data_IF_606110843323
#
_entry.id   IF_606110843323
#
_cell.length_a   1.000
_cell.length_b   1.000
_cell.length_c   1.000
_cell.angle_alpha   90.00
_cell.angle_beta   90.00
_cell.angle_gamma   90.00
#
_symmetry.space_group_name_H-M   'P 1'
#
loop_
_entity.id
_entity.type
_entity.pdbx_description
1 polymer ?
#
# COMPACT_ATOMS: atom_id res chain seq x y z
N UNK A 1 14.17 16.69 0.61
CA UNK A 1 14.43 15.96 -0.62
C UNK A 1 14.74 17.57 -1.70
N UNK A 2 14.37 18.69 -1.42
CA UNK A 2 15.08 19.67 -2.45
C UNK A 2 15.75 20.27 -2.07
N UNK A 3 16.59 19.79 -0.58
CA UNK A 3 17.66 20.96 -0.48
C UNK A 3 19.29 19.88 -0.56
N UNK A 4 18.69 18.79 -0.87
CA UNK A 4 19.73 18.17 -0.84
C UNK A 4 20.36 17.60 -2.69
N UNK A 5 19.08 17.94 -3.40
CA UNK A 5 19.25 18.53 -4.72
C UNK A 5 19.90 19.26 -5.00
N UNK A 6 19.77 20.50 -4.06
CA UNK A 6 20.50 22.01 -4.02
C UNK A 6 21.35 21.53 -3.58
N UNK A 7 22.21 21.09 -2.98
CA UNK A 7 23.40 20.90 -2.27
C UNK A 7 24.11 19.64 -3.77
N UNK A 8 23.98 19.16 -4.08
CA UNK A 8 24.54 18.28 -5.40
C UNK A 8 24.46 19.17 -6.91
N UNK A 9 23.28 19.83 -7.08
CA UNK A 9 23.99 20.85 -8.14
C UNK A 9 25.19 21.28 -8.48
N UNK A 10 25.59 22.25 -7.51
CA UNK A 10 27.48 22.55 -8.17
C UNK A 10 28.13 21.56 -8.62
N UNK A 11 27.99 20.39 -7.39
CA UNK A 11 28.68 19.05 -8.42
C UNK A 11 28.34 18.35 -9.94
N UNK A 12 26.93 18.81 -10.55
CA UNK A 12 26.36 18.73 -11.73
C UNK A 12 27.11 19.39 -12.71
N UNK A 13 26.85 21.01 -12.37
CA UNK A 13 27.25 21.73 -13.42
C UNK A 13 28.72 22.63 -13.57
N UNK A 14 29.77 21.56 -12.90
CA UNK A 14 31.10 21.73 -13.51
C UNK A 14 31.76 22.79 -12.90
N UNK A 15 31.07 23.59 -11.69
CA UNK A 15 31.56 24.92 -11.22
C UNK A 15 33.40 24.17 -10.64
N UNK A 16 34.31 24.29 -11.98
CA UNK A 16 35.70 23.63 -11.28
C UNK A 16 36.49 24.54 -10.56
N UNK A 17 35.39 25.97 -9.82
CA UNK A 17 36.35 26.67 -9.06
C UNK A 17 35.92 26.45 -7.57
N UNK A 18 35.42 25.29 -7.58
CA UNK A 18 34.95 24.70 -5.98
C UNK A 18 36.07 24.04 -5.27
N UNK A 19 36.84 24.72 -4.06
CA UNK A 19 37.81 24.38 -3.45
C UNK A 19 37.26 22.94 -2.94
N UNK A 20 38.25 21.83 -2.98
CA UNK A 20 38.12 20.58 -2.43
C UNK A 20 37.44 20.49 -0.69
N UNK A 21 37.59 21.59 -0.01
CA UNK A 21 37.03 21.73 1.38
C UNK A 21 35.30 21.88 0.90
N UNK A 22 35.46 22.34 -0.18
CA UNK A 22 33.40 22.80 -0.05
C UNK A 22 32.99 21.86 -0.77
N UNK A 23 34.09 21.08 -1.41
CA UNK A 23 32.90 19.50 -1.73
C UNK A 23 32.43 18.54 -0.89
N UNK A 24 33.47 18.67 0.75
CA UNK A 24 33.45 17.50 1.49
C UNK A 24 32.03 18.09 2.27
N UNK A 25 32.55 19.59 2.44
CA UNK A 25 31.24 20.32 3.06
C UNK A 25 29.78 19.65 2.73
N UNK A 26 29.77 20.33 1.30
CA UNK A 26 28.58 20.07 0.41
C UNK A 26 28.58 18.51 0.98
N UNK A 27 29.48 17.42 0.60
CA UNK A 27 28.98 15.89 0.93
C UNK A 27 28.46 15.39 2.49
N UNK A 28 29.30 16.30 3.10
CA UNK A 28 28.86 15.76 4.57
C UNK A 28 27.37 16.55 4.49
N UNK A 29 27.27 17.45 4.01
CA UNK A 29 25.69 18.17 4.71
C UNK A 29 24.56 17.19 3.90
N UNK A 30 25.09 17.15 2.65
CA UNK A 30 24.24 16.01 2.15
C UNK A 30 23.96 14.61 2.61
N UNK A 31 24.70 14.37 3.32
CA UNK A 31 24.82 12.70 4.21
C UNK A 31 23.86 12.84 5.51
N UNK A 32 24.47 14.41 6.04
CA UNK A 32 23.10 14.47 7.35
C UNK A 32 22.11 14.45 6.98
N UNK A 33 21.54 15.48 5.93
CA UNK A 33 20.35 15.26 5.26
C UNK A 33 19.77 14.04 4.81
N UNK A 34 20.08 13.27 4.62
CA UNK A 34 19.87 11.92 4.19
C UNK A 34 19.56 11.20 4.97
N UNK A 35 20.42 11.23 5.93
CA UNK A 35 20.19 10.40 7.06
C UNK A 35 18.86 10.20 7.86
N UNK A 36 18.10 11.22 8.00
CA UNK A 36 16.68 10.96 8.66
C UNK A 36 16.37 10.58 7.37
N UNK A 37 16.26 10.64 6.69
CA UNK A 37 15.08 10.48 5.32
C UNK A 37 15.23 8.72 5.24
N UNK A 38 16.38 8.32 5.13
CA UNK A 38 16.61 6.75 5.23
C UNK A 38 15.80 6.46 6.35
N UNK A 39 16.11 6.46 7.63
CA UNK A 39 15.63 5.78 9.28
C UNK A 39 14.42 6.32 9.44
N UNK A 40 13.81 7.46 8.88
CA UNK A 40 12.29 7.84 8.81
C UNK A 40 11.47 7.14 7.70
N UNK A 41 11.78 7.95 6.86
CA UNK A 41 10.49 7.72 5.51
C UNK A 41 10.79 6.49 4.93
N UNK A 42 12.30 5.64 5.36
CA UNK A 42 12.39 4.18 4.64
C UNK A 42 11.98 3.34 5.72
N UNK A 43 12.18 3.48 6.87
CA UNK A 43 11.96 2.99 8.27
C UNK A 43 11.33 2.30 7.79
N UNK A 44 9.63 2.17 7.80
CA UNK A 44 8.70 0.81 7.32
C UNK A 44 8.78 0.43 6.12
N UNK A 45 9.31 0.36 5.44
CA UNK A 45 10.18 -0.44 4.44
C UNK A 45 11.06 -1.69 4.97
N UNK A 46 12.16 -1.64 5.48
CA UNK A 46 12.91 -1.92 6.52
C UNK A 46 12.44 -2.90 7.02
N UNK A 47 11.29 -2.16 8.12
CA UNK A 47 10.70 -3.48 8.67
C UNK A 47 9.43 -4.19 8.45
N UNK A 48 9.35 -4.00 7.35
CA UNK A 48 8.37 -4.98 6.25
C UNK A 48 9.65 -6.27 5.49
N UNK A 49 10.71 -5.54 4.75
CA UNK A 49 11.28 -6.48 4.72
C UNK A 49 12.28 -7.43 5.44
N UNK A 50 12.06 -7.14 6.62
CA UNK A 50 13.38 -8.20 7.99
C UNK A 50 11.66 -8.91 8.13
N UNK A 51 10.26 -7.96 8.31
CA UNK A 51 9.99 -9.36 8.88
C UNK A 51 9.52 -10.57 7.38
N UNK A 52 9.07 -9.84 6.12
CA UNK A 52 9.80 -10.77 4.86
C UNK A 52 10.43 -11.92 4.81
N UNK A 53 11.96 -11.43 5.11
CA UNK A 53 13.03 -12.10 5.37
C UNK A 53 12.93 -13.29 6.60
N UNK A 54 12.54 -12.89 8.12
CA UNK A 54 12.34 -14.14 8.46
C UNK A 54 10.98 -14.52 8.86
N UNK A 55 9.95 -14.42 7.82
CA UNK A 55 9.05 -15.40 7.79
C UNK A 55 8.83 -15.97 6.26
N UNK A 56 10.34 -15.82 5.72
CA UNK A 56 10.72 -16.74 4.27
C UNK A 56 10.49 -18.20 4.91
N UNK A 57 11.01 -18.86 5.66
CA UNK A 57 11.18 -20.40 5.94
C UNK A 57 9.69 -20.74 5.85
N UNK A 58 8.84 -20.16 6.10
CA UNK A 58 7.28 -20.42 6.42
C UNK A 58 6.80 -20.23 5.06
N UNK A 59 6.56 -19.06 4.26
CA UNK A 59 5.90 -18.64 3.45
C UNK A 59 6.62 -18.89 2.26
N UNK A 60 7.61 -18.74 2.06
CA UNK A 60 8.70 -19.38 1.11
C UNK A 60 8.49 -17.72 -0.39
N UNK A 61 7.87 -17.37 0.05
CA UNK A 61 7.88 -15.50 -0.67
C UNK A 61 8.47 -14.58 -0.18
N UNK A 62 9.32 -14.29 -1.05
CA UNK A 62 10.27 -13.15 -0.52
C UNK A 62 8.67 -11.45 -1.13
N UNK A 63 8.65 -10.42 0.04
CA UNK A 63 7.72 -9.53 -0.70
C UNK A 63 9.13 -8.60 -1.61
N UNK A 64 8.32 -7.74 -3.08
CA UNK A 64 9.09 -6.76 -3.09
C UNK A 64 9.98 -5.36 -1.83
N UNK A 65 9.47 -5.45 -1.06
CA UNK A 65 10.49 -4.49 -0.20
C UNK A 65 11.54 -5.40 0.06
N UNK A 66 11.94 -6.13 0.17
CA UNK A 66 12.88 -6.94 0.31
C UNK A 66 14.41 -6.47 -0.50
N UNK A 67 14.24 -6.19 -1.57
CA UNK A 67 14.85 -6.18 -2.42
C UNK A 67 15.21 -4.59 -2.91
N UNK A 68 13.96 -3.91 -2.49
CA UNK A 68 14.04 -2.57 -2.74
C UNK A 68 15.16 -1.89 -1.19
N UNK A 69 14.41 -2.69 -0.42
CA UNK A 69 15.21 -2.15 1.03
C UNK A 69 16.30 -2.59 1.10
N UNK A 70 16.67 -3.39 0.42
CA UNK A 70 18.74 -3.76 0.16
C UNK A 70 19.36 -2.87 -0.97
N UNK A 71 18.64 -2.22 -1.60
CA UNK A 71 19.27 -2.07 -2.53
C UNK A 71 19.58 -0.03 -2.16
N UNK A 72 18.58 -0.06 -1.20
CA UNK A 72 18.56 1.46 -0.98
C UNK A 72 19.60 1.09 0.41
N UNK A 73 19.67 0.07 1.28
CA UNK A 73 21.12 0.27 2.14
C UNK A 73 22.34 0.35 1.39
N UNK A 74 22.11 -0.65 0.59
CA UNK A 74 23.79 -0.62 -0.24
C UNK A 74 24.39 0.60 -0.84
N UNK A 75 23.54 1.13 -1.66
CA UNK A 75 23.73 2.61 -1.93
C UNK A 75 24.04 3.41 -0.91
N UNK A 76 23.44 3.78 0.57
CA UNK A 76 23.70 4.51 1.38
C UNK A 76 25.14 4.25 2.00
N UNK A 77 25.17 2.99 2.22
CA UNK A 77 26.58 2.32 2.88
C UNK A 77 27.61 2.67 1.62
N UNK A 78 27.78 2.54 -0.12
CA UNK A 78 28.33 2.68 -0.91
C UNK A 78 28.83 4.36 -0.62
N UNK A 79 27.77 5.15 -0.58
CA UNK A 79 27.96 6.66 -0.47
C UNK A 79 29.07 7.00 0.56
N UNK A 80 28.45 6.44 2.01
CA UNK A 80 29.25 6.88 3.45
C UNK A 80 30.99 6.44 2.79
N UNK A 81 30.49 5.47 2.33
CA UNK A 81 32.22 5.28 2.19
C UNK A 81 33.18 5.26 1.08
N UNK A 82 32.65 6.06 0.19
CA UNK A 82 32.42 6.94 -1.06
C UNK A 82 33.10 8.35 -0.06
N UNK A 83 32.02 9.02 0.79
CA UNK A 83 32.73 10.03 1.36
C UNK A 83 33.64 10.22 2.41
N UNK A 84 34.10 8.92 2.88
CA UNK A 84 34.92 9.24 4.25
C UNK A 84 36.32 8.95 3.45
N UNK A 85 36.42 7.84 2.62
CA UNK A 85 37.20 7.71 1.97
C UNK A 85 38.36 8.52 0.65
N UNK A 86 36.87 9.65 0.31
CA UNK A 86 37.14 10.25 -0.57
C UNK A 86 37.34 9.49 -2.29
N UNK A 87 36.85 8.65 -2.27
CA UNK A 87 36.90 7.92 -3.66
C UNK A 87 35.68 7.97 -4.38
N UNK A 88 35.47 8.34 -5.10
CA UNK A 88 34.47 8.88 -6.39
C UNK A 88 33.20 9.38 -6.04
N UNK A 89 32.72 9.81 -6.72
CA UNK A 89 30.63 10.53 -6.38
C UNK A 89 30.21 10.13 -5.70
N UNK A 90 29.36 10.64 -4.61
CA UNK A 90 28.08 10.34 -3.42
C UNK A 90 27.22 10.83 -4.12
N UNK A 91 26.03 9.63 -4.06
CA UNK A 91 24.70 10.04 -5.27
C UNK A 91 23.70 10.07 -4.19
N UNK A 92 23.90 10.94 -2.80
CA UNK A 92 22.77 11.05 -2.04
C UNK A 92 21.41 11.62 -2.29
N UNK A 93 21.70 12.43 -3.12
CA UNK A 93 20.48 13.03 -4.02
C UNK A 93 19.48 12.52 -4.76
N UNK A 94 20.22 10.94 -5.68
CA UNK A 94 19.76 9.77 -5.66
C UNK A 94 19.05 8.66 -4.94
N UNK A 95 19.47 8.91 -3.96
CA UNK A 95 18.78 7.97 -2.64
C UNK A 95 17.40 8.69 -2.11
N UNK A 96 17.90 9.89 -2.15
CA UNK A 96 16.96 10.51 -1.41
C UNK A 96 15.42 10.52 -2.45
N UNK A 97 16.02 10.69 -3.75
CA UNK A 97 14.73 11.54 -4.97
C UNK A 97 14.07 9.41 -4.97
N UNK A 98 15.22 8.30 -5.12
CA UNK A 98 14.38 7.07 -4.95
C UNK A 98 13.49 6.52 -4.05
N UNK A 99 13.92 7.08 -2.75
CA UNK A 99 13.12 6.93 -1.59
C UNK A 99 11.81 7.96 -1.65
N UNK A 100 11.46 8.94 -2.29
CA UNK A 100 10.59 9.87 -2.88
C UNK A 100 9.73 9.60 -3.24
N UNK A 101 9.91 9.03 -4.90
CA UNK A 101 9.29 7.82 -5.57
C UNK A 101 8.94 6.81 -5.23
N UNK A 102 9.36 5.89 -4.55
CA UNK A 102 8.60 4.92 -3.72
C UNK A 102 7.91 5.20 -3.12
N UNK A 103 7.66 6.10 -2.18
CA UNK A 103 6.78 6.71 -1.15
C UNK A 103 5.50 7.23 -1.90
N UNK A 104 5.91 8.17 -2.69
CA UNK A 104 4.92 8.39 -3.76
C UNK A 104 4.01 7.56 -4.88
N UNK A 105 4.70 6.47 -5.07
CA UNK A 105 3.90 5.27 -5.64
C UNK A 105 2.83 4.44 -4.71
N UNK A 106 3.44 4.52 -3.83
CA UNK A 106 2.67 3.73 -2.46
C UNK A 106 1.38 4.63 -2.08
N UNK A 107 1.85 5.66 -2.12
CA UNK A 107 0.60 6.62 -1.70
C UNK A 107 -0.35 6.58 -3.11
N UNK A 108 0.32 6.31 -3.97
CA UNK A 108 -1.19 6.44 -4.73
C UNK A 108 -1.74 5.12 -4.69
N UNK A 109 -0.62 4.05 -4.98
CA UNK A 109 -1.34 2.70 -4.73
C UNK A 109 -2.45 2.75 -3.56
N UNK A 110 -2.26 3.40 -2.23
CA UNK A 110 -3.28 3.86 -1.57
C UNK A 110 -4.18 4.35 -1.83
N UNK A 111 -4.55 5.44 -2.58
CA UNK A 111 -5.42 6.30 -3.10
C UNK A 111 -6.22 5.53 -3.72
N UNK A 112 -5.44 4.35 -4.58
CA UNK A 112 -6.50 3.60 -6.02
C UNK A 112 -7.43 2.41 -5.02
N UNK A 113 -6.34 2.17 -4.04
CA UNK A 113 -7.09 0.98 -3.46
C UNK A 113 -8.25 1.15 -2.44
N UNK A 114 -8.45 2.64 -1.97
CA UNK A 114 -9.59 3.21 -1.02
C UNK A 114 -10.79 3.65 -2.12
N UNK A 115 -10.39 4.04 -3.71
CA UNK A 115 -11.67 4.36 -4.33
C UNK A 115 -12.20 3.27 -4.73
N UNK A 116 -11.68 1.98 -4.82
CA UNK A 116 -11.73 0.96 -5.11
C UNK A 116 -12.65 -0.26 -4.10
N UNK A 117 -12.36 0.20 -2.48
CA UNK A 117 -12.96 -0.47 -1.86
C UNK A 117 -14.52 0.63 -1.51
N UNK A 118 -14.25 1.79 -1.70
CA UNK A 118 -15.20 2.37 -1.54
C UNK A 118 -16.65 1.99 -2.48
N UNK A 119 -16.47 1.73 -4.09
CA UNK A 119 -17.27 1.43 -4.48
C UNK A 119 -17.82 -0.44 -4.62
N UNK A 120 -16.68 -1.14 -3.49
CA UNK A 120 -17.19 -2.09 -3.13
C UNK A 120 -18.69 -2.23 -1.69
N UNK A 121 -17.99 -1.28 -1.13
CA UNK A 121 -19.07 -1.26 0.43
C UNK A 121 -20.15 -0.23 0.02
N UNK A 122 -20.25 0.67 -0.97
CA UNK A 122 -21.38 0.82 -1.65
C UNK A 122 -22.43 0.36 -2.09
N UNK A 123 -22.07 -0.95 -3.10
CA UNK A 123 -22.19 -1.89 -3.27
C UNK A 123 -22.97 -2.85 -2.39
N UNK A 124 -22.60 -3.43 -1.06
CA UNK A 124 -22.33 -4.28 0.37
C UNK A 124 -23.89 -3.30 1.10
N UNK A 125 -23.81 -1.66 0.90
CA UNK A 125 -24.44 -1.11 1.69
C UNK A 125 -26.11 -1.08 1.07
N UNK A 126 -25.94 -1.74 -0.28
CA UNK A 126 -27.70 -1.45 -0.76
C UNK A 126 -28.06 -3.03 -0.69
N UNK A 127 -27.31 -3.91 -0.23
CA UNK A 127 -28.17 -5.45 0.11
C UNK A 127 -29.10 -5.08 1.12
N UNK A 128 -30.13 -5.90 1.45
CA UNK A 128 -31.17 -5.63 2.83
C UNK A 128 -30.56 -6.33 3.77
N UNK A 129 -30.22 -5.90 5.15
CA UNK A 129 -29.62 -6.50 6.22
C UNK A 129 -30.21 -7.82 6.83
N UNK A 130 -31.82 -7.19 6.05
CA UNK A 130 -32.82 -8.02 6.82
C UNK A 130 -33.63 -9.19 5.65
N UNK A 131 -34.19 -9.92 6.11
CA UNK A 131 -35.08 -11.08 4.56
C UNK A 131 -36.46 -11.65 5.17
N UNK A 132 -37.53 -11.45 4.43
CA UNK A 132 -38.58 -11.84 4.88
C UNK A 132 -38.80 -13.72 4.80
N UNK A 133 -38.25 -14.56 5.50
CA UNK A 133 -37.95 -15.85 5.05
C UNK A 133 -39.82 -16.77 5.61
N UNK A 134 -40.40 -17.34 4.88
CA UNK A 134 -41.06 -18.21 4.75
C UNK A 134 -40.78 -19.55 6.37
N UNK A 135 -41.56 -19.64 7.36
CA UNK A 135 -41.15 -20.56 8.86
C UNK A 135 -41.34 -22.64 8.28
N UNK A 136 -42.85 -22.35 7.57
CA UNK A 136 -43.31 -23.77 7.10
C UNK A 136 -43.36 -23.38 5.67
N UNK A 137 -43.05 -23.07 4.23
CA UNK A 137 -43.42 -22.72 3.27
C UNK A 137 -44.63 -24.08 2.61
N UNK A 138 -44.62 -25.11 3.31
CA UNK A 138 -45.60 -25.93 2.60
C UNK A 138 -46.72 -26.00 3.41
N UNK A 139 -47.11 -25.61 4.84
CA UNK A 139 -48.21 -25.70 5.41
C UNK A 139 -48.55 -24.54 6.12
N UNK A 140 -47.65 -23.21 6.46
CA UNK A 140 -48.14 -22.28 6.73
C UNK A 140 -47.36 -20.94 5.48
N UNK A 141 -48.07 -19.75 5.50
CA UNK A 141 -48.24 -18.63 5.19
C UNK A 141 -47.39 -17.85 6.21
N UNK A 142 -46.59 -18.27 7.20
CA UNK A 142 -46.66 -17.08 8.36
C UNK A 142 -45.06 -16.74 7.81
N UNK A 143 -44.55 -15.65 7.82
CA UNK A 143 -43.89 -15.11 7.53
C UNK A 143 -42.83 -14.02 8.80
N UNK A 144 -41.65 -14.69 8.99
CA UNK A 144 -41.12 -13.74 9.70
C UNK A 144 -39.26 -13.12 8.91
N UNK A 145 -39.32 -12.19 9.50
CA UNK A 145 -38.41 -11.19 9.29
C UNK A 145 -36.93 -11.38 9.57
N UNK A 146 -36.36 -12.27 9.41
CA UNK A 146 -34.29 -12.65 9.79
C UNK A 146 -33.35 -11.73 9.37
N UNK A 147 -32.36 -11.94 9.67
CA UNK A 147 -31.39 -11.03 9.52
C UNK A 147 -30.86 -11.97 8.13
N UNK A 148 -30.29 -11.06 7.34
CA UNK A 148 -29.59 -12.32 5.90
C UNK A 148 -28.81 -12.88 6.37
N UNK A 149 -27.42 -12.60 7.23
CA UNK A 149 -26.88 -14.01 7.73
C UNK A 149 -27.04 -15.34 8.06
N UNK A 150 -28.31 -15.20 8.73
CA UNK A 150 -29.09 -16.31 9.32
C UNK A 150 -30.22 -17.12 8.58
N UNK A 151 -29.91 -16.68 6.86
CA UNK A 151 -30.27 -17.39 5.77
C UNK A 151 -29.59 -18.66 5.91
N UNK A 152 -30.10 -20.55 5.25
CA UNK A 152 -29.60 -21.30 5.33
C UNK A 152 -29.80 -21.91 3.84
N UNK A 153 -29.14 -22.38 3.39
CA UNK A 153 -29.45 -23.10 2.27
C UNK A 153 -31.07 -24.30 2.11
N UNK A 154 -31.78 -24.09 1.31
CA UNK A 154 -32.98 -24.90 1.49
C UNK A 154 -34.02 -23.71 2.04
N UNK A 155 -33.98 -22.56 2.94
CA UNK A 155 -34.61 -21.78 2.80
C UNK A 155 -35.72 -20.71 2.20
N UNK A 156 -36.82 -21.20 2.03
CA UNK A 156 -37.86 -20.04 1.22
C UNK A 156 -38.26 -18.35 1.52
N UNK A 157 -37.44 -17.70 0.83
CA UNK A 157 -37.87 -16.22 0.84
C UNK A 157 -38.89 -15.43 0.04
N UNK A 158 -39.71 -14.80 0.53
CA UNK A 158 -40.91 -13.59 -0.06
C UNK A 158 -40.03 -12.42 -0.18
N UNK A 159 -39.92 -11.48 -1.54
CA UNK A 159 -39.55 -10.86 -2.15
C UNK A 159 -40.46 -9.70 -2.96
N UNK A 160 -40.54 -8.80 -2.15
CA UNK A 160 -41.74 -7.72 -2.46
C UNK A 160 -41.30 -7.19 -3.95
N UNK A 161 -42.30 -7.08 -4.80
CA UNK A 161 -41.93 -6.09 -6.12
C UNK A 161 -41.34 -4.55 -5.53
N UNK A 162 -40.12 -4.52 -6.48
CA UNK A 162 -39.42 -3.28 -6.28
C UNK A 162 -37.75 -3.62 -5.04
N UNK A 163 -38.28 -4.93 -4.17
CA UNK A 163 -36.75 -4.74 -3.38
C UNK A 163 -35.72 -5.76 -3.91
N UNK A 164 -34.84 -5.34 -3.00
CA UNK A 164 -33.76 -6.17 -3.98
C UNK A 164 -32.96 -7.44 -3.53
N UNK A 165 -32.86 -8.73 -3.99
CA UNK A 165 -32.49 -9.86 -3.78
C UNK A 165 -31.02 -10.13 -2.82
N UNK A 166 -31.56 -10.51 -1.66
CA UNK A 166 -30.82 -10.62 -0.48
C UNK A 166 -29.53 -11.13 -0.95
N UNK A 167 -29.72 -12.59 -1.53
CA UNK A 167 -28.84 -13.80 -1.42
C UNK A 167 -29.27 -14.58 -2.71
N UNK A 168 -28.36 -14.99 -3.36
CA UNK A 168 -28.85 -16.14 -4.39
C UNK A 168 -29.41 -17.23 -4.07
N UNK A 169 -30.34 -17.62 -4.91
CA UNK A 169 -31.48 -18.03 -4.77
C UNK A 169 -32.37 -18.88 -6.27
N UNK A 170 -33.16 -19.67 -6.24
CA UNK A 170 -33.51 -20.13 -7.41
C UNK A 170 -35.30 -19.70 -7.46
N UNK A 171 -35.53 -18.86 -8.33
CA UNK A 171 -37.08 -18.54 -8.32
C UNK A 171 -38.02 -19.43 -8.53
N UNK A 172 -38.94 -19.71 -7.28
CA UNK A 172 -39.94 -21.10 -7.31
C UNK A 172 -40.93 -20.18 -7.94
N UNK A 173 -41.67 -19.12 -7.64
CA UNK A 173 -43.19 -18.57 -8.02
C UNK A 173 -42.71 -17.33 -8.46
N UNK A 174 -43.69 -16.64 -9.58
CA UNK A 174 -43.67 -15.42 -9.57
C UNK A 174 -42.85 -15.09 -11.08
N UNK A 175 -42.50 -13.49 -11.38
CA UNK A 175 -41.89 -12.90 -12.21
C UNK A 175 -40.44 -11.85 -11.61
N UNK A 176 -39.49 -11.84 -11.70
CA UNK A 176 -38.39 -10.94 -11.84
C UNK A 176 -37.89 -10.42 -12.99
N UNK A 177 -37.58 -9.22 -13.44
CA UNK A 177 -37.01 -8.49 -13.89
C UNK A 177 -36.21 -7.75 -13.48
#
# INVERSE_FOLDING_TARGET
MMQVMMYAWPTYTGADDLLVEQELLLGWTSWALTVPVVLYSAGPMFVVAWHSIRNFPKTGMLGMDVPVSLAVALAFIAGTISLVFGVGESYFDSITMFIAFLLGARYLELLARQDAQGGAEALAKQLPATCDRFEDYANSEVIKSVPVVRCVVGDVLRIAPGDVIPVDGVLLSGEAS
#
